data_IF_741298765160
#
_entry.id   IF_741298765160
#
_cell.length_a   1.000
_cell.length_b   1.000
_cell.length_c   1.000
_cell.angle_alpha   90.00
_cell.angle_beta   90.00
_cell.angle_gamma   90.00
#
_symmetry.space_group_name_H-M   'P 1'
#
loop_
_entity.id
_entity.type
_entity.pdbx_description
1 polymer ?
#
# COMPACT_ATOMS: atom_id res chain seq x y z
N UNK A 1 22.23 -2.19 -18.24
CA UNK A 1 21.66 -1.49 -16.90
C UNK A 1 21.75 -2.84 -15.55
N UNK A 2 22.22 -2.72 -14.10
CA UNK A 2 22.54 -3.17 -13.13
C UNK A 2 21.73 -2.08 -12.07
N UNK A 3 20.82 -2.92 -11.16
CA UNK A 3 20.43 -3.21 -10.03
C UNK A 3 21.84 -2.30 -8.90
N UNK A 4 21.65 -1.54 -8.15
CA UNK A 4 22.84 -0.70 -7.29
C UNK A 4 21.69 -0.28 -6.16
N UNK A 5 22.40 -1.03 -5.18
CA UNK A 5 22.10 -0.67 -3.91
C UNK A 5 22.18 0.97 -3.35
N UNK A 6 21.39 1.81 -2.87
CA UNK A 6 21.16 3.46 -2.84
C UNK A 6 22.28 3.82 -2.50
N UNK A 7 23.44 3.27 -1.00
CA UNK A 7 24.52 3.67 -0.40
C UNK A 7 25.83 3.65 -1.17
N UNK A 8 25.40 2.43 -2.48
CA UNK A 8 26.55 2.15 -3.17
C UNK A 8 26.45 3.08 -4.51
N UNK A 9 25.78 3.69 -5.17
CA UNK A 9 25.96 4.52 -6.21
C UNK A 9 26.98 5.25 -6.21
N UNK A 10 27.27 6.30 -5.01
CA UNK A 10 28.94 6.93 -5.19
C UNK A 10 28.33 8.10 -6.29
N UNK A 11 27.50 8.64 -6.99
CA UNK A 11 27.20 9.92 -7.27
C UNK A 11 26.99 9.30 -8.92
N UNK A 12 27.32 8.13 -9.41
CA UNK A 12 27.32 7.96 -10.55
C UNK A 12 26.05 7.52 -11.18
N UNK A 13 25.88 7.86 -12.51
CA UNK A 13 24.73 8.27 -13.63
C UNK A 13 23.75 7.02 -12.98
N UNK A 14 22.18 7.46 -12.43
CA UNK A 14 21.27 6.65 -12.17
C UNK A 14 19.87 6.93 -12.27
N UNK A 15 19.10 5.73 -12.52
CA UNK A 15 17.95 5.74 -12.46
C UNK A 15 17.35 5.69 -10.79
N UNK A 16 16.34 6.30 -10.57
CA UNK A 16 15.62 5.91 -9.31
C UNK A 16 13.81 5.52 -9.66
N UNK A 17 13.31 4.08 -8.72
CA UNK A 17 12.44 3.97 -9.26
C UNK A 17 11.76 4.13 -7.90
N UNK A 18 10.54 4.27 -8.19
CA UNK A 18 9.63 4.23 -6.73
C UNK A 18 10.48 4.98 -5.82
N UNK A 19 10.79 6.24 -5.76
CA UNK A 19 11.37 6.77 -4.64
C UNK A 19 11.94 8.65 -5.14
N UNK A 20 12.68 9.40 -4.32
CA UNK A 20 13.22 10.34 -4.43
C UNK A 20 14.54 10.43 -5.20
N UNK A 21 14.91 11.16 -6.10
CA UNK A 21 16.11 11.01 -6.64
C UNK A 21 17.20 11.34 -5.90
N UNK A 22 18.34 10.69 -6.54
CA UNK A 22 19.50 11.09 -5.15
C UNK A 22 20.59 11.90 -5.84
N UNK A 23 22.21 12.23 -5.63
CA UNK A 23 23.21 12.70 -6.15
C UNK A 23 23.19 11.50 -7.13
N UNK A 24 23.66 12.19 -8.95
CA UNK A 24 24.00 11.39 -10.02
C UNK A 24 22.80 11.02 -10.33
N UNK A 25 21.54 11.12 -9.64
CA UNK A 25 19.79 10.87 -10.61
C UNK A 25 19.87 11.62 -11.87
N UNK A 26 19.36 10.76 -13.28
CA UNK A 26 19.45 11.73 -14.33
C UNK A 26 17.75 11.50 -14.41
N UNK A 27 17.33 10.29 -13.92
CA UNK A 27 15.91 10.11 -14.51
C UNK A 27 15.58 9.54 -13.04
N UNK A 28 13.96 10.27 -12.55
CA UNK A 28 13.20 9.70 -11.60
C UNK A 28 11.83 8.99 -12.27
N UNK A 29 11.35 7.77 -11.83
CA UNK A 29 10.28 6.78 -12.59
C UNK A 29 9.67 6.21 -10.80
N UNK A 30 8.84 7.57 -10.34
CA UNK A 30 8.15 7.44 -8.83
C UNK A 30 6.26 8.17 -9.27
N UNK A 31 5.75 7.55 -8.86
CA UNK A 31 4.40 8.10 -8.19
C UNK A 31 4.57 9.07 -6.79
N UNK A 32 6.07 9.42 -6.36
CA UNK A 32 5.69 9.98 -4.91
C UNK A 32 5.63 11.47 -5.04
N UNK A 33 4.83 12.42 -4.39
CA UNK A 33 4.87 13.52 -4.30
C UNK A 33 6.20 14.29 -4.80
N UNK A 34 6.31 14.90 -5.16
CA UNK A 34 7.56 16.16 -5.74
C UNK A 34 8.97 15.12 -6.18
N UNK A 35 8.71 13.86 -6.53
CA UNK A 35 9.70 12.95 -7.07
C UNK A 35 10.88 13.53 -8.29
N UNK A 36 10.19 14.61 -9.55
CA UNK A 36 10.30 14.70 -10.43
C UNK A 36 10.31 13.82 -11.40
N UNK A 37 9.50 12.83 -11.55
CA UNK A 37 9.10 12.19 -12.66
C UNK A 37 8.44 13.09 -13.72
N UNK A 38 9.16 12.78 -15.14
CA UNK A 38 8.66 13.45 -16.39
C UNK A 38 7.12 13.09 -16.44
N UNK A 39 6.29 14.27 -16.52
CA UNK A 39 5.26 14.27 -16.42
C UNK A 39 4.25 13.70 -18.04
N UNK A 40 5.08 13.44 -18.86
CA UNK A 40 4.85 12.51 -20.05
C UNK A 40 4.57 10.77 -19.39
N UNK A 41 5.14 10.79 -18.60
CA UNK A 41 5.65 9.24 -18.06
C UNK A 41 4.71 9.06 -17.00
N UNK A 42 3.91 10.21 -15.87
CA UNK A 42 2.88 10.23 -14.65
C UNK A 42 1.80 8.80 -15.29
N UNK A 43 1.88 8.16 -13.70
CA UNK A 43 0.64 7.32 -13.59
C UNK A 43 0.75 6.99 -12.71
N UNK A 44 -0.30 6.07 -11.90
CA UNK A 44 -0.75 5.97 -10.34
C UNK A 44 0.68 5.55 -9.69
N UNK A 45 1.12 4.50 -10.17
CA UNK A 45 1.83 3.04 -9.37
C UNK A 45 3.98 3.42 -10.78
N UNK A 46 4.76 3.50 -9.95
CA UNK A 46 6.18 3.67 -10.24
C UNK A 46 6.42 2.59 -11.75
N UNK A 47 5.46 1.19 -11.29
CA UNK A 47 5.41 0.88 -12.35
C UNK A 47 5.06 0.65 -13.33
N UNK A 48 3.95 1.31 -13.67
CA UNK A 48 3.15 1.97 -14.78
C UNK A 48 4.27 2.93 -15.26
N UNK A 49 5.03 4.10 -14.43
CA UNK A 49 5.29 4.91 -15.02
C UNK A 49 6.95 4.59 -15.56
N UNK A 50 7.45 3.37 -15.17
CA UNK A 50 8.81 2.36 -15.41
C UNK A 50 7.55 2.25 -17.49
N UNK A 51 6.86 1.54 -17.27
CA UNK A 51 6.61 1.18 -19.10
C UNK A 51 6.12 2.02 -19.57
N UNK A 52 5.26 3.41 -19.32
CA UNK A 52 5.38 4.98 -20.06
C UNK A 52 6.70 5.19 -20.59
N UNK A 53 7.60 4.66 -19.64
CA UNK A 53 9.35 5.07 -19.76
C UNK A 53 9.29 4.34 -20.86
N UNK A 54 9.10 3.14 -21.21
CA UNK A 54 9.85 2.05 -21.90
C UNK A 54 8.53 2.00 -23.16
N UNK A 55 8.16 2.61 -23.13
CA UNK A 55 6.86 2.38 -24.45
C UNK A 55 7.57 4.06 -25.28
N UNK A 56 8.28 4.62 -24.83
CA UNK A 56 8.63 6.30 -25.23
C UNK A 56 10.09 6.08 -26.39
N UNK A 57 10.44 6.43 -26.93
CA UNK A 57 11.52 6.64 -28.00
C UNK A 57 12.93 7.42 -27.10
N UNK A 58 12.48 8.04 -26.30
CA UNK A 58 13.81 8.56 -25.83
C UNK A 58 14.19 7.61 -24.46
N UNK A 59 15.79 7.61 -24.42
CA UNK A 59 16.47 6.91 -23.11
C UNK A 59 17.02 7.71 -22.42
N UNK A 60 17.46 7.81 -21.23
CA UNK A 60 18.63 8.25 -20.72
C UNK A 60 19.91 7.68 -20.64
N UNK A 61 20.86 7.98 -20.20
CA UNK A 61 22.07 7.52 -20.80
C UNK A 61 22.40 6.89 -18.67
N UNK A 62 22.13 5.60 -18.48
CA UNK A 62 22.38 5.54 -17.19
C UNK A 62 22.62 3.94 -17.08
N UNK A 63 23.82 3.30 -16.54
CA UNK A 63 24.07 1.84 -16.61
C UNK A 63 23.40 1.34 -14.92
N UNK A 64 22.70 2.20 -14.09
CA UNK A 64 22.79 1.68 -12.80
C UNK A 64 21.05 2.03 -12.40
N UNK A 65 20.28 1.43 -12.08
CA UNK A 65 18.52 1.53 -10.97
C UNK A 65 18.79 1.17 -9.67
N UNK A 66 18.19 2.19 -8.67
CA UNK A 66 17.83 2.06 -7.47
C UNK A 66 16.63 2.13 -6.85
N UNK A 67 16.65 1.95 -5.81
CA UNK A 67 14.96 2.64 -4.93
C UNK A 67 15.93 2.39 -3.51
N UNK A 68 15.20 3.02 -2.39
CA UNK A 68 15.71 3.33 -1.06
C UNK A 68 14.90 2.50 -0.34
N UNK A 69 13.64 2.03 -0.32
CA UNK A 69 13.23 1.04 0.37
C UNK A 69 12.63 -0.08 -0.81
N UNK A 70 12.07 -0.78 0.29
CA UNK A 70 11.45 -2.24 -0.89
C UNK A 70 9.89 -2.14 -0.50
N UNK A 71 9.77 -2.71 -1.31
CA UNK A 71 8.46 -2.78 -1.68
C UNK A 71 8.24 -3.64 -3.53
N UNK A 72 6.87 -3.89 -3.70
CA UNK A 72 5.82 -4.51 -4.88
C UNK A 72 6.53 -3.60 -6.26
N UNK A 73 5.57 -2.60 -5.82
CA UNK A 73 5.58 -1.38 -7.07
C UNK A 73 7.19 -1.27 -7.31
N UNK A 74 8.26 -0.97 -6.36
CA UNK A 74 9.77 -0.59 -6.54
C UNK A 74 10.23 -1.43 -7.21
N UNK A 75 10.35 -3.26 -6.94
CA UNK A 75 10.71 -4.16 -7.05
C UNK A 75 10.08 -4.92 -9.10
N UNK A 76 8.95 -4.38 -9.17
CA UNK A 76 7.72 -4.75 -10.14
C UNK A 76 8.60 -3.51 -11.32
N UNK A 77 8.74 -2.24 -10.95
CA UNK A 77 9.76 -1.49 -11.71
C UNK A 77 10.49 -2.05 -12.36
N UNK A 78 11.59 -1.76 -11.03
CA UNK A 78 13.15 -2.02 -11.39
C UNK A 78 13.32 -3.28 -12.30
N UNK A 79 12.61 -4.40 -12.06
CA UNK A 79 12.68 -5.29 -12.87
C UNK A 79 12.11 -5.59 -14.06
N UNK A 80 11.25 -4.73 -14.02
CA UNK A 80 10.75 -4.41 -15.86
C UNK A 80 12.05 -3.42 -16.54
N UNK A 81 12.40 -2.43 -15.82
CA UNK A 81 13.60 -1.89 -16.32
C UNK A 81 15.20 -2.49 -16.98
N UNK A 82 15.01 -3.81 -16.19
CA UNK A 82 16.23 -4.70 -16.29
C UNK A 82 16.43 -6.23 -17.35
N UNK A 83 14.73 -6.43 -17.21
CA UNK A 83 14.29 -7.31 -18.37
C UNK A 83 13.27 -6.93 -18.81
N UNK A 84 13.21 -5.81 -19.79
CA UNK A 84 12.01 -5.42 -20.57
C UNK A 84 11.36 -6.29 -21.59
N UNK A 85 12.40 -7.05 -22.05
CA UNK A 85 11.40 -8.24 -23.25
C UNK A 85 10.95 -9.10 -22.73
N UNK A 86 11.06 -9.49 -20.76
CA UNK A 86 10.89 -10.59 -20.41
C UNK A 86 9.14 -9.51 -19.57
N UNK A 87 9.45 -8.79 -19.22
CA UNK A 87 8.10 -8.19 -18.27
C UNK A 87 7.46 -7.67 -19.69
N UNK A 88 7.33 -7.18 -20.43
CA UNK A 88 6.16 -6.33 -21.86
C UNK A 88 5.10 -7.54 -21.64
N UNK A 89 4.97 -8.71 -21.98
CA UNK A 89 4.26 -9.60 -22.08
C UNK A 89 3.21 -9.64 -20.22
N UNK A 90 3.96 -9.57 -19.31
CA UNK A 90 3.41 -9.83 -18.35
C UNK A 90 2.85 -8.57 -17.51
N UNK A 91 3.00 -7.28 -18.76
CA UNK A 91 2.91 -5.80 -17.96
C UNK A 91 1.57 -5.91 -17.32
N UNK A 92 0.68 -6.21 -17.02
CA UNK A 92 -0.47 -5.89 -16.63
C UNK A 92 -0.91 -6.61 -15.44
N UNK A 93 0.01 -8.24 -15.22
CA UNK A 93 0.02 -8.59 -14.29
C UNK A 93 1.79 -8.19 -12.94
N UNK A 94 2.66 -7.41 -13.67
CA UNK A 94 3.65 -6.69 -12.93
C UNK A 94 2.80 -5.57 -12.25
N UNK A 95 1.89 -4.68 -12.83
CA UNK A 95 1.03 -3.33 -12.62
C UNK A 95 0.48 -4.18 -11.07
N UNK A 96 -0.69 -4.95 -11.45
CA UNK A 96 -1.22 -5.92 -10.58
C UNK A 96 -0.82 -6.40 -9.35
N UNK A 97 0.45 -7.04 -9.69
CA UNK A 97 1.12 -7.51 -8.21
C UNK A 97 1.94 -5.69 -7.74
N UNK A 98 1.85 -4.90 -8.30
CA UNK A 98 2.60 -3.33 -7.57
C UNK A 98 0.82 -2.75 -7.03
N UNK A 99 -0.06 -3.08 -7.74
CA UNK A 99 -1.14 -2.44 -7.03
C UNK A 99 -1.43 -3.39 -5.71
N UNK A 100 -1.43 -4.28 -5.74
CA UNK A 100 -1.67 -5.29 -4.44
C UNK A 100 -1.17 -5.18 -3.10
N UNK A 101 0.35 -4.77 -3.56
CA UNK A 101 1.53 -3.85 -2.43
C UNK A 101 1.15 -2.39 -1.58
N UNK A 102 1.03 -1.57 -2.58
CA UNK A 102 0.46 -0.53 -2.65
C UNK A 102 -0.70 0.24 -2.09
N UNK A 103 -1.64 -0.01 -2.88
CA UNK A 103 -3.40 -0.02 -3.28
C UNK A 103 -3.85 -0.93 -1.80
N UNK A 104 -3.29 -2.13 -2.04
CA UNK A 104 -4.26 -3.10 -1.50
C UNK A 104 -5.78 -3.52 -2.23
N UNK A 105 -5.01 -3.47 -3.49
CA UNK A 105 -6.16 -3.75 -4.54
C UNK A 105 -5.32 -4.30 -5.91
N UNK A 106 -6.17 -5.51 -6.26
CA UNK A 106 -5.75 -6.76 -7.06
C UNK A 106 -7.31 -6.95 -8.57
N UNK A 107 -7.11 -7.74 -9.60
CA UNK A 107 -7.43 -7.74 -10.35
C UNK A 107 -7.20 -9.58 -10.99
N UNK A 108 -6.29 -9.58 -10.39
CA UNK A 108 -6.08 -11.19 -10.53
C UNK A 108 -5.43 -11.44 -9.67
N UNK A 109 -6.19 -13.04 -8.82
CA UNK A 109 -5.60 -13.42 -7.59
C UNK A 109 -4.19 -13.67 -7.21
N UNK A 110 -3.48 -14.04 -8.63
CA UNK A 110 -2.21 -14.20 -8.50
C UNK A 110 -1.21 -13.47 -8.36
N UNK A 111 -1.95 -12.27 -8.72
CA UNK A 111 -0.90 -10.47 -8.57
C UNK A 111 -0.94 -10.81 -6.98
N UNK A 112 -2.04 -10.86 -6.21
CA UNK A 112 -2.47 -10.84 -4.70
C UNK A 112 -1.60 -11.81 -4.11
N UNK A 113 -1.67 -13.07 -4.48
CA UNK A 113 -0.08 -14.32 -4.03
C UNK A 113 1.06 -13.44 -4.13
N UNK A 114 1.58 -13.13 -4.69
CA UNK A 114 3.01 -12.78 -5.55
C UNK A 114 3.01 -11.79 -4.61
N UNK A 115 2.28 -10.60 -4.66
CA UNK A 115 1.96 -9.32 -3.71
C UNK A 115 2.53 -9.70 -2.26
N UNK A 116 1.61 -10.40 -1.81
CA UNK A 116 1.89 -11.12 -0.52
C UNK A 116 2.68 -12.16 -0.28
N UNK A 117 3.61 -12.93 -1.22
CA UNK A 117 4.37 -13.71 -0.99
C UNK A 117 6.01 -12.83 -1.19
N UNK A 118 6.23 -11.62 -1.76
CA UNK A 118 7.14 -10.80 -1.67
C UNK A 118 7.32 -9.95 -0.32
N UNK A 119 6.04 -9.99 0.07
CA UNK A 119 6.07 -9.08 1.64
C UNK A 119 6.16 -10.06 2.38
N UNK A 120 6.01 -11.04 2.81
CA UNK A 120 6.39 -12.28 3.69
C UNK A 120 8.40 -12.44 3.76
N UNK A 121 8.69 -12.59 2.33
CA UNK A 121 10.19 -12.46 2.12
C UNK A 121 10.86 -11.60 2.95
N UNK A 122 10.39 -10.58 3.47
CA UNK A 122 10.71 -9.34 4.23
C UNK A 122 10.09 -9.38 5.60
N UNK A 123 9.14 -9.94 6.13
CA UNK A 123 8.61 -9.60 7.22
C UNK A 123 8.55 -11.39 8.24
N UNK A 124 8.42 -12.48 7.54
CA UNK A 124 8.38 -13.62 8.05
C UNK A 124 9.49 -14.23 8.55
N UNK A 125 9.28 -14.54 9.89
CA UNK A 125 10.42 -15.21 10.31
C UNK A 125 10.99 -16.76 9.95
N UNK A 126 10.02 -17.43 9.25
CA UNK A 126 10.26 -18.17 8.30
C UNK A 126 10.45 -17.92 7.33
N UNK A 127 10.82 -16.93 6.90
CA UNK A 127 11.12 -16.28 5.11
C UNK A 127 12.61 -17.40 5.16
N UNK A 128 13.05 -17.44 3.74
CA UNK A 128 14.58 -17.81 3.45
C UNK A 128 15.60 -17.02 3.79
N UNK A 129 15.19 -15.52 3.56
CA UNK A 129 15.64 -14.36 3.69
C UNK A 129 16.13 -13.78 5.47
N UNK A 130 15.06 -14.43 6.06
CA UNK A 130 14.92 -13.83 7.37
C UNK A 130 16.55 -13.95 8.18
N UNK A 131 17.08 -15.19 8.45
CA UNK A 131 18.59 -14.67 8.75
C UNK A 131 19.37 -14.42 8.09
N UNK A 132 19.27 -13.68 7.17
CA UNK A 132 20.20 -13.20 6.36
C UNK A 132 19.36 -11.25 6.71
N UNK A 133 18.78 -11.15 6.77
CA UNK A 133 18.33 -9.86 7.09
C UNK A 133 18.05 -9.08 8.70
N UNK A 134 18.06 -10.50 9.84
CA UNK A 134 17.88 -9.99 11.20
C UNK A 134 19.18 -9.04 11.13
N UNK A 135 19.17 -8.39 12.25
CA UNK A 135 19.60 -7.14 13.12
C UNK A 135 20.55 -5.97 12.20
N UNK A 136 20.10 -6.48 10.29
CA UNK A 136 20.65 -5.20 9.56
C UNK A 136 20.00 -4.22 9.49
N UNK A 137 20.90 -3.18 9.59
CA UNK A 137 20.24 -1.72 9.22
C UNK A 137 19.41 -2.04 7.68
N UNK A 138 18.66 -1.57 7.73
CA UNK A 138 17.35 -0.85 6.86
C UNK A 138 17.72 -0.80 5.18
N UNK A 139 18.70 0.11 4.78
CA UNK A 139 19.38 0.08 3.59
C UNK A 139 20.40 -0.90 2.75
N UNK A 140 20.63 -2.36 3.92
CA UNK A 140 21.07 -3.26 4.20
C UNK A 140 20.27 -4.48 3.67
N UNK A 141 18.71 -4.50 4.40
CA UNK A 141 18.00 -5.77 4.28
C UNK A 141 17.11 -5.05 2.77
N UNK A 142 17.16 -3.75 2.50
CA UNK A 142 16.54 -3.63 1.07
C UNK A 142 17.02 -4.14 0.02
N UNK A 143 18.88 -4.00 -0.10
CA UNK A 143 19.98 -4.51 -1.04
C UNK A 143 19.75 -5.43 -0.99
N UNK A 144 19.55 -6.42 0.27
CA UNK A 144 19.44 -8.29 0.13
C UNK A 144 18.19 -8.51 -0.77
N UNK A 145 17.08 -7.74 -0.53
CA UNK A 145 15.49 -8.62 -0.76
C UNK A 145 15.89 -7.88 -2.23
N UNK A 146 16.31 -6.75 -2.49
CA UNK A 146 16.47 -6.69 -4.08
C UNK A 146 16.99 -7.36 -4.59
N UNK A 147 18.76 -7.64 -4.19
CA UNK A 147 19.40 -8.77 -5.15
C UNK A 147 18.76 -10.19 -5.48
N UNK A 148 18.33 -10.58 -4.01
CA UNK A 148 17.35 -12.22 -4.25
C UNK A 148 16.02 -12.33 -4.66
N UNK A 149 15.36 -10.92 -4.67
CA UNK A 149 13.63 -10.99 -4.90
C UNK A 149 13.71 -10.67 -6.75
N UNK A 150 14.74 -10.26 -7.31
CA UNK A 150 14.53 -9.68 -8.64
C UNK A 150 15.12 -11.06 -9.22
N UNK A 151 15.53 -12.16 -8.81
CA UNK A 151 15.74 -13.14 -9.38
C UNK A 151 14.78 -14.69 -9.57
N UNK A 152 13.93 -14.19 -8.34
CA UNK A 152 13.22 -14.96 -7.78
C UNK A 152 11.62 -14.22 -8.10
N UNK A 153 11.14 -13.28 -8.47
CA UNK A 153 10.21 -12.64 -9.35
C UNK A 153 9.66 -13.58 -10.48
N UNK A 154 10.70 -13.68 -11.48
CA UNK A 154 9.96 -14.35 -12.84
C UNK A 154 9.29 -16.48 -12.63
N UNK A 155 9.82 -16.95 -11.34
CA UNK A 155 9.19 -17.95 -10.54
C UNK A 155 8.01 -17.89 -9.92
N UNK A 156 8.00 -16.78 -9.10
CA UNK A 156 6.92 -16.31 -8.47
C UNK A 156 5.62 -15.87 -9.49
N UNK A 157 5.97 -15.29 -10.25
CA UNK A 157 4.72 -14.56 -11.45
C UNK A 157 4.42 -16.12 -12.57
N UNK A 158 5.34 -17.21 -12.48
CA UNK A 158 5.19 -18.63 -13.84
C UNK A 158 4.46 -19.19 -12.73
N UNK A 159 5.07 -19.82 -11.67
CA UNK A 159 4.51 -20.60 -10.72
C UNK A 159 4.38 -20.39 -9.12
N UNK A 160 3.41 -19.28 -8.97
CA UNK A 160 2.77 -18.75 -7.64
C UNK A 160 2.67 -20.01 -6.70
N UNK A 161 1.98 -20.96 -6.74
CA UNK A 161 1.77 -22.23 -5.93
C UNK A 161 3.08 -22.82 -5.18
N UNK A 162 4.11 -22.66 -5.64
CA UNK A 162 5.54 -22.64 -5.30
C UNK A 162 5.87 -21.79 -3.88
N UNK A 163 5.24 -20.82 -4.00
CA UNK A 163 5.07 -19.79 -2.98
C UNK A 163 4.03 -20.31 -1.69
N UNK A 164 3.40 -20.98 -1.91
CA UNK A 164 1.90 -21.22 -1.48
C UNK A 164 2.10 -20.60 0.28
N UNK A 165 3.51 -21.67 0.87
CA UNK A 165 3.09 -21.45 2.43
C UNK A 165 3.54 -20.05 3.21
N UNK A 166 3.91 -19.05 1.81
CA UNK A 166 4.05 -17.38 2.23
C UNK A 166 2.58 -16.84 2.03
N UNK A 167 1.60 -17.10 1.22
CA UNK A 167 0.27 -16.45 0.66
C UNK A 167 -0.97 -17.52 1.33
N UNK A 168 -1.05 -18.58 1.53
CA UNK A 168 -2.03 -19.12 1.77
C UNK A 168 -3.12 -19.07 2.91
N UNK A 169 -2.36 -18.32 4.05
CA UNK A 169 -3.10 -17.97 5.59
C UNK A 169 -3.91 -16.57 4.86
N UNK A 170 -2.90 -15.75 4.38
CA UNK A 170 -3.80 -13.65 3.79
C UNK A 170 -4.77 -14.46 2.55
N UNK A 171 -4.31 -15.71 1.73
CA UNK A 171 -5.49 -15.80 0.66
C UNK A 171 -6.92 -16.57 1.39
N UNK A 172 -6.88 -17.25 2.27
CA UNK A 172 -7.79 -17.98 3.18
C UNK A 172 -8.35 -16.38 3.69
N UNK A 173 -7.65 -15.36 4.68
CA UNK A 173 -8.74 -14.59 5.38
C UNK A 173 -9.25 -13.40 3.84
N UNK A 174 -8.31 -13.47 2.50
CA UNK A 174 -9.40 -12.83 1.57
C UNK A 174 -10.46 -13.46 1.56
N UNK A 175 -10.21 -14.45 1.01
CA UNK A 175 -11.74 -15.28 0.83
C UNK A 175 -12.53 -15.08 2.07
N UNK A 176 -12.67 -15.18 2.97
CA UNK A 176 -13.44 -15.23 4.49
C UNK A 176 -14.26 -14.07 3.95
N UNK A 177 -13.22 -12.62 4.22
CA UNK A 177 -13.78 -11.60 3.55
C UNK A 177 -14.48 -11.11 2.83
N UNK A 178 -14.14 -11.73 1.51
CA UNK A 178 -14.83 -11.55 0.41
C UNK A 178 -16.28 -12.00 0.47
N UNK A 179 -16.57 -13.45 0.97
CA UNK A 179 -17.51 -13.75 1.28
C UNK A 179 -18.47 -13.54 2.27
N UNK A 180 -17.87 -12.55 3.27
CA UNK A 180 -18.83 -12.18 4.42
C UNK A 180 -18.81 -10.71 3.64
N UNK A 181 -18.50 -9.84 2.88
CA UNK A 181 -19.25 -8.54 1.92
C UNK A 181 -20.20 -9.36 1.28
N UNK A 182 -19.66 -10.15 -0.15
CA UNK A 182 -20.94 -10.78 -0.45
C UNK A 182 -22.22 -11.11 -0.30
N UNK A 183 -21.92 -11.82 1.68
CA UNK A 183 -22.99 -12.24 2.17
C UNK A 183 -24.00 -11.05 2.73
N UNK A 184 -23.37 -9.80 2.55
CA UNK A 184 -23.73 -8.72 3.62
C UNK A 184 -23.55 -8.77 5.13
N UNK A 185 -22.69 -9.76 5.47
CA UNK A 185 -22.45 -10.25 6.62
C UNK A 185 -21.31 -8.57 6.84
N UNK A 186 -20.45 -8.60 6.35
CA UNK A 186 -19.86 -7.23 6.50
C UNK A 186 -20.49 -6.49 5.77
N UNK A 187 -20.87 -5.01 6.07
CA UNK A 187 -21.17 -4.18 4.80
C UNK A 187 -20.25 -3.06 4.43
N UNK A 188 -19.97 -2.75 3.24
CA UNK A 188 -18.91 -1.55 2.63
C UNK A 188 -20.42 -0.62 2.48
N UNK A 189 -20.41 0.91 2.70
CA UNK A 189 -21.11 1.79 1.94
C UNK A 189 -20.55 3.10 1.78
N UNK A 190 -20.83 3.59 0.85
CA UNK A 190 -20.19 5.32 -0.02
C UNK A 190 -20.87 6.06 0.21
N UNK A 191 -20.25 7.08 0.47
CA UNK A 191 -20.26 8.89 0.71
C UNK A 191 -19.54 9.25 -0.15
N UNK A 192 -19.87 8.79 -1.42
CA UNK A 192 -19.33 10.07 -2.86
C UNK A 192 -18.97 11.37 -2.25
N UNK A 193 -20.08 12.32 -1.81
CA UNK A 193 -19.69 13.79 -1.57
C UNK A 193 -18.45 13.91 -0.54
N UNK A 194 -18.29 13.09 0.31
CA UNK A 194 -17.11 13.66 1.31
C UNK A 194 -15.91 12.12 1.46
N UNK A 195 -15.89 11.44 -0.30
CA UNK A 195 -14.92 10.40 -0.05
C UNK A 195 -14.65 9.45 1.03
N UNK A 196 -15.95 8.99 1.32
CA UNK A 196 -15.90 7.98 2.41
C UNK A 196 -16.56 6.91 2.32
N UNK A 197 -15.89 5.81 2.33
CA UNK A 197 -16.25 4.08 2.51
C UNK A 197 -16.31 4.24 3.93
N UNK A 198 -17.39 3.30 4.52
CA UNK A 198 -17.75 3.00 5.78
C UNK A 198 -17.68 0.96 5.97
N UNK A 199 -17.07 0.36 6.57
CA UNK A 199 -16.48 -0.61 6.63
C UNK A 199 -17.71 -1.00 7.65
N UNK A 200 -18.70 -1.65 8.14
CA UNK A 200 -19.23 -2.11 9.32
C UNK A 200 -18.87 -3.64 9.65
N UNK A 201 -18.43 -4.56 10.69
CA UNK A 201 -17.83 -5.66 10.84
C UNK A 201 -18.81 -6.43 12.46
N UNK A 202 -19.21 -7.33 11.69
CA UNK A 202 -19.80 -7.92 12.88
C UNK A 202 -18.87 -8.39 14.35
N UNK A 203 -19.23 -8.09 15.60
CA UNK A 203 -18.42 -8.25 16.93
C UNK A 203 -18.14 -9.64 17.02
N UNK A 204 -18.82 -10.48 16.49
CA UNK A 204 -18.07 -11.97 16.48
C UNK A 204 -17.43 -12.26 14.94
N UNK A 205 -17.10 -11.46 14.41
CA UNK A 205 -16.22 -11.47 13.13
C UNK A 205 -14.74 -12.39 13.57
N UNK A 206 -14.07 -12.93 12.88
CA UNK A 206 -12.75 -13.33 13.24
C UNK A 206 -11.95 -12.17 13.56
N UNK A 207 -10.75 -12.08 14.64
CA UNK A 207 -10.11 -11.65 14.78
C UNK A 207 -8.59 -11.77 13.67
N UNK A 208 -7.87 -10.44 13.26
CA UNK A 208 -6.72 -10.95 12.35
C UNK A 208 -5.53 -10.34 13.87
N UNK A 209 -4.36 -11.14 13.48
CA UNK A 209 -3.25 -10.82 14.46
C UNK A 209 -2.33 -10.36 13.40
N UNK A 210 -3.19 -8.96 13.08
CA UNK A 210 -2.53 -7.95 12.08
C UNK A 210 -1.71 -6.75 13.01
N UNK A 211 -0.52 -6.44 12.33
CA UNK A 211 -0.31 -5.08 12.72
C UNK A 211 -0.60 -4.13 13.12
N UNK A 212 -1.83 -3.91 12.17
CA UNK A 212 -2.78 -2.41 12.15
C UNK A 212 -4.06 -3.14 11.84
N UNK A 213 -5.04 -2.89 12.91
CA UNK A 213 -6.25 -3.40 13.04
C UNK A 213 -7.30 -2.60 12.22
N UNK A 214 -7.44 -4.15 11.33
CA UNK A 214 -8.40 -4.04 10.29
C UNK A 214 -10.12 -4.19 10.51
N UNK A 215 -10.60 -4.26 11.69
CA UNK A 215 -11.70 -5.26 12.22
C UNK A 215 -11.81 -6.77 11.91
N UNK A 216 -10.59 -7.08 11.57
CA UNK A 216 -10.70 -8.82 10.96
C UNK A 216 -10.39 -9.11 9.52
N UNK A 217 -11.21 -7.73 8.83
CA UNK A 217 -11.61 -7.92 7.73
C UNK A 217 -10.37 -7.69 6.71
N UNK A 218 -9.74 -8.97 5.96
CA UNK A 218 -8.31 -8.26 5.35
C UNK A 218 -8.68 -6.75 3.87
N UNK A 219 -7.78 -6.06 4.47
CA UNK A 219 -7.36 -5.14 3.52
C UNK A 219 -7.82 -4.95 2.44
N UNK A 220 -6.98 -5.82 1.36
CA UNK A 220 -7.66 -6.41 0.19
C UNK A 220 -9.14 -6.59 -0.82
N UNK A 221 -9.69 -7.15 0.38
CA UNK A 221 -10.68 -7.83 0.47
C UNK A 221 -11.61 -6.13 -0.04
N UNK A 222 -11.88 -5.04 1.20
CA UNK A 222 -13.07 -4.46 1.38
C UNK A 222 -11.76 -3.22 0.15
N UNK A 223 -10.31 -2.86 0.36
CA UNK A 223 -10.40 -1.83 -0.77
C UNK A 223 -10.66 -2.00 -2.30
N UNK A 224 -11.07 -3.29 -2.81
CA UNK A 224 -11.81 -4.18 -3.81
C UNK A 224 -13.19 -3.82 -4.29
N UNK A 225 -13.54 -3.21 -2.92
CA UNK A 225 -15.07 -3.13 -3.20
C UNK A 225 -15.47 -1.59 -3.38
N UNK A 226 -14.45 -0.72 -3.16
CA UNK A 226 -14.38 0.63 -3.51
C UNK A 226 -13.21 1.68 -3.32
N UNK A 227 -13.93 2.79 -4.08
CA UNK A 227 -12.94 3.81 -4.71
C UNK A 227 -12.60 4.86 -3.67
N UNK A 228 -13.34 4.83 -2.97
CA UNK A 228 -13.29 5.64 -1.74
C UNK A 228 -11.64 5.95 -0.90
N UNK A 229 -11.26 7.13 -0.60
CA UNK A 229 -9.78 7.40 -0.06
C UNK A 229 -9.98 7.45 1.50
N UNK A 230 -10.85 7.94 1.85
CA UNK A 230 -11.29 7.79 3.12
C UNK A 230 -12.11 6.46 3.67
N UNK A 231 -11.36 5.47 4.89
CA UNK A 231 -11.95 4.72 5.32
C UNK A 231 -12.08 4.68 6.91
N UNK A 232 -13.35 4.40 7.17
CA UNK A 232 -13.97 4.37 8.36
C UNK A 232 -14.34 2.54 8.63
N UNK A 233 -13.44 2.05 9.68
CA UNK A 233 -13.86 0.53 9.76
C UNK A 233 -14.19 0.91 11.13
N UNK A 234 -15.77 0.14 11.43
CA UNK A 234 -16.31 -0.23 12.25
C UNK A 234 -16.50 -1.59 12.86
N UNK A 235 -16.19 -1.92 13.84
CA UNK A 235 -16.48 -3.41 14.38
C UNK A 235 -17.25 -3.28 16.03
N UNK A 236 -18.15 -2.73 16.80
CA UNK A 236 -18.97 -2.30 17.80
C UNK A 236 -18.65 -1.20 17.90
N UNK A 237 -18.20 -0.83 19.10
CA UNK A 237 -17.22 0.42 19.48
C UNK A 237 -16.24 0.90 19.25
N UNK A 238 -15.35 -0.57 18.42
CA UNK A 238 -14.23 0.11 17.60
C UNK A 238 -13.88 0.69 16.70
N UNK A 239 -13.26 1.65 16.21
CA UNK A 239 -13.10 2.56 14.87
C UNK A 239 -11.85 3.02 14.74
N UNK A 240 -11.56 2.73 13.59
CA UNK A 240 -10.14 3.50 12.74
C UNK A 240 -11.22 4.02 11.38
N UNK A 241 -10.68 5.33 11.36
CA UNK A 241 -10.55 6.28 10.59
C UNK A 241 -8.95 6.79 9.61
N UNK A 242 -9.41 6.21 8.61
CA UNK A 242 -7.74 6.23 7.84
C UNK A 242 -7.94 7.01 6.43
N UNK A 243 -6.76 7.23 5.99
CA UNK A 243 -6.59 7.89 4.53
C UNK A 243 -6.19 6.85 3.85
N UNK A 244 -6.37 5.86 2.57
CA UNK A 244 -5.48 5.66 1.61
C UNK A 244 -4.59 5.98 1.42
N UNK A 245 -3.55 4.97 1.10
CA UNK A 245 -1.80 5.39 0.18
C UNK A 245 -2.19 6.20 -1.28
N UNK A 246 -3.10 6.31 -1.78
CA UNK A 246 -3.34 7.06 -3.11
C UNK A 246 -3.75 8.70 -2.46
N UNK A 247 -4.04 8.74 -1.13
CA UNK A 247 -4.26 10.09 -0.99
C UNK A 247 -2.75 10.76 -1.00
N UNK A 248 -1.86 10.14 -0.77
CA UNK A 248 -0.56 10.53 -0.85
C UNK A 248 0.40 10.71 -1.94
N UNK A 249 0.41 9.39 -2.78
CA UNK A 249 1.23 9.81 -3.98
C UNK A 249 0.82 10.27 -5.23
N UNK A 250 1.24 10.86 -5.96
CA UNK A 250 0.88 11.43 -7.36
C UNK A 250 -0.37 10.43 -8.29
N UNK A 251 -1.54 10.53 -7.71
CA UNK A 251 -2.65 9.99 -8.34
C UNK A 251 -2.77 10.55 -9.44
N UNK A 252 -3.10 9.93 -10.69
CA UNK A 252 -3.90 10.12 -12.06
C UNK A 252 -4.64 9.86 -12.78
N UNK A 253 -5.37 8.40 -12.51
CA UNK A 253 -6.57 7.81 -13.15
C UNK A 253 -7.65 8.50 -12.81
N UNK A 254 -7.90 8.79 -11.60
CA UNK A 254 -9.01 9.61 -10.75
C UNK A 254 -8.98 10.96 -9.66
N UNK A 255 -9.91 11.57 -9.97
CA UNK A 255 -9.21 12.85 -8.73
C UNK A 255 -9.56 12.56 -7.29
N UNK A 256 -8.72 12.34 -6.33
CA UNK A 256 -8.24 11.90 -4.98
C UNK A 256 -8.89 13.31 -4.51
N UNK A 257 -9.48 13.73 -3.62
CA UNK A 257 -9.85 14.60 -2.28
C UNK A 257 -8.95 14.93 -1.37
N UNK A 258 -8.36 16.09 -1.56
CA UNK A 258 -7.67 16.69 -0.43
C UNK A 258 -7.75 16.12 0.60
N UNK A 259 -6.46 15.48 1.49
CA UNK A 259 -6.32 15.45 3.08
C UNK A 259 -6.91 16.44 3.65
N UNK A 260 -8.08 16.14 4.67
CA UNK A 260 -8.34 17.22 6.03
C UNK A 260 -7.79 17.09 6.58
N UNK A 261 -6.98 17.69 8.02
CA UNK A 261 -6.79 17.45 9.08
C UNK A 261 -7.36 17.34 9.89
N UNK A 262 -7.71 16.27 10.95
CA UNK A 262 -8.60 15.14 11.52
C UNK A 262 -8.37 15.78 12.95
N UNK A 263 -7.48 16.35 13.26
CA UNK A 263 -7.02 16.98 14.74
C UNK A 263 -8.25 17.03 15.55
N UNK A 264 -8.91 18.32 14.88
CA UNK A 264 -10.14 18.77 15.58
C UNK A 264 -11.00 18.06 15.51
N UNK A 265 -11.23 16.78 15.06
CA UNK A 265 -11.97 16.04 14.97
C UNK A 265 -11.18 15.21 16.18
N UNK A 266 -10.36 14.56 16.48
CA UNK A 266 -9.62 14.05 17.57
C UNK A 266 -10.20 14.62 18.49
N UNK A 267 -9.93 16.21 19.08
CA UNK A 267 -10.74 16.66 20.10
C UNK A 267 -11.67 16.68 20.54
N UNK A 268 -12.89 17.17 19.45
CA UNK A 268 -13.97 16.62 19.41
C UNK A 268 -14.20 15.36 19.93
N UNK A 269 -13.88 14.27 19.53
CA UNK A 269 -13.84 12.73 20.21
C UNK A 269 -13.77 12.70 21.65
N UNK A 270 -12.28 13.39 21.70
CA UNK A 270 -12.10 13.13 22.73
C UNK A 270 -12.96 14.02 24.28
N UNK A 271 -13.42 15.00 23.83
CA UNK A 271 -14.58 15.53 24.73
C UNK A 271 -15.67 14.85 24.91
N UNK A 272 -16.08 13.67 24.39
CA UNK A 272 -17.23 12.82 23.99
C UNK A 272 -16.42 11.44 24.90
N UNK A 273 -15.29 11.17 25.00
CA UNK A 273 -15.01 10.29 25.55
C UNK A 273 -14.13 10.34 26.87
N UNK A 274 -14.67 8.48 27.55
CA UNK A 274 -14.78 8.56 29.12
C UNK A 274 -13.25 8.41 29.39
N UNK A 275 -12.70 7.57 28.74
CA UNK A 275 -11.56 6.61 29.27
C UNK A 275 -10.89 6.72 28.04
N UNK A 276 -9.83 7.26 27.68
CA UNK A 276 -8.82 7.17 26.61
C UNK A 276 -8.71 9.01 25.36
N UNK A 277 -7.78 8.63 24.88
CA UNK A 277 -7.75 10.06 23.83
C UNK A 277 -7.63 9.51 22.30
N UNK A 278 -8.29 10.32 21.84
CA UNK A 278 -8.31 10.29 20.65
C UNK A 278 -7.12 10.82 19.63
N UNK A 279 -6.19 10.56 19.31
CA UNK A 279 -5.40 10.86 17.92
C UNK A 279 -5.77 10.72 16.62
N UNK A 280 -4.72 11.80 16.12
CA UNK A 280 -4.91 11.63 14.25
C UNK A 280 -3.11 11.93 14.42
N UNK A 281 -2.52 10.76 13.62
CA UNK A 281 -0.88 11.12 12.96
C UNK A 281 -0.59 11.87 12.48
N UNK A 282 -1.89 13.07 11.50
CA UNK A 282 -1.38 14.31 11.08
C UNK A 282 -1.50 13.49 9.72
N UNK A 283 -1.51 14.89 8.63
CA UNK A 283 -2.21 14.76 7.11
C UNK A 283 -0.31 14.55 6.60
N UNK A 284 0.51 14.79 6.85
CA UNK A 284 1.72 14.42 6.44
C UNK A 284 2.87 13.09 6.42
N UNK A 285 1.63 12.18 7.44
CA UNK A 285 2.23 10.83 7.34
C UNK A 285 1.42 10.31 6.00
N UNK A 286 2.13 9.10 5.65
CA UNK A 286 2.11 8.63 4.01
C UNK A 286 0.25 7.70 4.03
N UNK A 287 0.07 7.13 5.55
CA UNK A 287 -0.91 6.40 5.27
C UNK A 287 -1.71 6.59 7.59
N UNK A 288 -2.41 8.27 6.95
CA UNK A 288 -2.28 8.67 8.18
C UNK A 288 -4.01 8.07 9.10
N UNK A 289 -4.33 7.98 10.01
CA UNK A 289 -5.22 7.40 10.84
C UNK A 289 -5.67 8.13 12.29
N UNK A 290 -7.14 8.15 12.40
CA UNK A 290 -7.40 8.83 13.52
C UNK A 290 -8.02 7.45 14.41
N UNK A 291 -7.33 7.26 15.24
CA UNK A 291 -7.81 5.95 16.43
C UNK A 291 -7.97 6.71 17.91
N UNK A 292 -8.37 5.48 18.80
CA UNK A 292 -8.42 5.71 20.01
C UNK A 292 -7.01 5.05 21.29
N UNK A 293 -6.47 5.94 21.88
CA UNK A 293 -5.26 5.32 22.06
C UNK A 293 -5.81 4.31 23.36
N UNK A 294 -4.94 3.44 23.74
CA UNK A 294 -5.30 2.46 24.75
C UNK A 294 -6.79 1.62 24.39
N UNK A 295 -7.07 1.30 25.24
CA UNK A 295 -8.26 0.08 25.10
C UNK A 295 -8.75 -0.44 23.68
N UNK A 296 -9.04 0.04 23.41
CA UNK A 296 -9.10 -0.09 21.59
C UNK A 296 -10.87 0.01 21.76
N UNK A 297 -11.81 0.22 22.94
CA UNK A 297 -13.49 0.45 22.74
C UNK A 297 -13.58 1.82 23.39
N UNK A 298 -14.31 2.75 22.72
CA UNK A 298 -14.57 3.67 22.82
C UNK A 298 -16.14 3.70 23.55
N UNK A 299 -16.34 4.74 24.20
CA UNK A 299 -17.37 4.91 24.92
C UNK A 299 -18.94 6.06 23.69
N UNK A 300 -18.32 6.30 23.16
CA UNK A 300 -19.17 6.99 22.07
C UNK A 300 -19.71 5.46 21.15
N UNK A 301 -21.11 5.71 20.86
CA UNK A 301 -21.74 5.03 20.30
C UNK A 301 -21.58 5.08 18.60
N UNK A 302 -22.18 4.06 17.82
CA UNK A 302 -21.60 4.03 16.90
C UNK A 302 -22.55 5.11 15.92
N UNK A 303 -23.37 5.44 16.36
CA UNK A 303 -24.19 6.27 14.98
C UNK A 303 -24.06 7.41 15.79
N UNK A 304 -23.31 7.51 16.58
CA UNK A 304 -23.01 9.19 17.67
C UNK A 304 -21.36 9.50 16.38
N UNK A 305 -20.65 8.95 16.63
CA UNK A 305 -19.26 8.51 15.99
C UNK A 305 -19.29 8.44 14.54
N UNK A 306 -20.28 8.17 14.05
CA UNK A 306 -20.43 8.64 12.00
C UNK A 306 -20.74 9.71 11.91
N UNK A 307 -21.92 10.23 13.12
CA UNK A 307 -22.83 11.22 12.89
C UNK A 307 -21.40 12.54 12.99
N UNK A 308 -20.42 12.38 13.62
CA UNK A 308 -19.27 13.57 13.51
C UNK A 308 -18.53 13.38 12.91
N UNK A 309 -18.19 12.17 12.64
CA UNK A 309 -17.24 12.45 11.27
C UNK A 309 -17.87 12.31 10.12
N UNK A 310 -18.76 12.45 9.73
CA UNK A 310 -19.93 13.02 8.66
C UNK A 310 -19.90 14.45 8.75
N UNK A 311 -20.41 15.09 10.24
CA UNK A 311 -20.52 16.61 9.91
C UNK A 311 -19.00 16.86 9.65
N UNK A 312 -18.45 16.45 10.34
CA UNK A 312 -16.94 16.96 10.24
C UNK A 312 -16.49 17.47 8.43
N UNK A 313 -16.51 15.85 7.98
CA UNK A 313 -16.19 16.11 6.27
C UNK A 313 -16.86 16.56 5.78
N UNK A 314 -17.86 16.86 6.24
CA UNK A 314 -19.08 17.67 5.17
C UNK A 314 -19.61 18.98 6.14
N UNK A 315 -18.49 20.29 6.35
CA UNK A 315 -19.00 21.32 6.78
C UNK A 315 -20.34 21.88 5.85
N UNK A 316 -20.93 22.32 6.22
CA UNK A 316 -22.24 22.92 5.58
C UNK A 316 -22.12 24.22 5.27
#
# INVERSE_FOLDING_TARGET
MEYMPIDDLDGRPNIIVDGYPTNGTVLTLSHWPDSGTPGPFSDDLSTQIVFNYLDGSERVVADLVSNNHFDQDGLCGIFALLQPDWAEPRRDLLIDVASAGDFATFHDRNAAHVAIALAAYETNEDSPLARELAGKPYGQQTAILYRELLNELPEMLENPDRFRPFWEADDARIDESEKAIASGTVTVTERHDIDLATVIVPEDFPDANDNEWSGGVHPMAHHNETQRHRMLIQRGNRYLLRYRYETWVKFTSHPVMERVDLGPLAERLSEEEKDGHWRFDGVDQITPSLHLEGKGESAITPQRFRTLVEEFLNPS
#
